data_IF_544844386426
#
_entry.id   IF_544844386426
#
_cell.length_a   1.000
_cell.length_b   1.000
_cell.length_c   1.000
_cell.angle_alpha   90.00
_cell.angle_beta   90.00
_cell.angle_gamma   90.00
#
_symmetry.space_group_name_H-M   'P 1'
#
loop_
_entity.id
_entity.type
_entity.pdbx_description
1 polymer ?
#
# COMPACT_ATOMS: atom_id res chain seq x y z
N UNK A 1 29.56 -32.53 -53.31
CA UNK A 1 28.71 -33.93 -53.64
C UNK A 1 27.66 -34.04 -52.96
N UNK A 2 26.27 -33.18 -53.45
CA UNK A 2 25.28 -34.05 -54.51
C UNK A 2 24.34 -34.94 -52.95
N UNK A 3 23.42 -34.50 -53.09
CA UNK A 3 22.04 -34.26 -54.04
C UNK A 3 20.85 -34.26 -52.88
N UNK A 4 20.10 -33.18 -53.42
CA UNK A 4 18.70 -33.41 -54.08
C UNK A 4 17.68 -33.78 -52.78
N UNK A 5 16.80 -32.71 -52.55
CA UNK A 5 16.13 -32.21 -53.35
C UNK A 5 14.93 -33.57 -53.73
N UNK A 6 13.58 -33.23 -52.70
CA UNK A 6 12.18 -33.65 -53.74
C UNK A 6 11.12 -32.66 -52.61
N UNK A 7 10.94 -31.70 -53.86
CA UNK A 7 9.73 -31.33 -53.63
C UNK A 7 8.54 -32.45 -53.96
N UNK A 8 7.55 -32.46 -52.92
CA UNK A 8 6.22 -32.76 -53.58
C UNK A 8 5.10 -32.10 -52.72
N UNK A 9 4.38 -31.23 -53.47
CA UNK A 9 3.21 -31.28 -54.22
C UNK A 9 1.96 -30.96 -53.61
N UNK A 10 1.54 -29.64 -53.17
CA UNK A 10 0.48 -29.65 -53.42
C UNK A 10 -0.56 -30.09 -53.58
N UNK A 11 -1.66 -30.92 -52.47
CA UNK A 11 -2.89 -31.73 -52.44
C UNK A 11 -3.83 -30.61 -52.38
N UNK A 12 -4.75 -29.93 -53.14
CA UNK A 12 -5.80 -28.84 -52.94
C UNK A 12 -6.46 -29.59 -52.67
N UNK A 13 -6.98 -29.61 -51.57
CA UNK A 13 -8.17 -30.23 -50.20
C UNK A 13 -9.21 -28.91 -50.60
N UNK A 14 -9.92 -29.20 -51.53
CA UNK A 14 -11.37 -28.37 -51.80
C UNK A 14 -12.04 -27.78 -50.74
N UNK A 15 -12.41 -26.65 -49.82
CA UNK A 15 -12.79 -26.07 -48.95
C UNK A 15 -14.36 -26.07 -49.20
N UNK A 16 -15.15 -27.42 -49.27
CA UNK A 16 -16.55 -26.69 -49.28
C UNK A 16 -17.13 -25.68 -48.40
N UNK A 17 -17.73 -24.69 -48.86
CA UNK A 17 -18.26 -23.68 -48.15
C UNK A 17 -19.08 -24.09 -46.74
N UNK A 18 -19.68 -22.90 -46.23
CA UNK A 18 -20.49 -22.79 -45.19
C UNK A 18 -20.46 -23.01 -44.11
N UNK A 19 -19.52 -22.73 -43.17
CA UNK A 19 -19.87 -22.65 -41.78
C UNK A 19 -19.98 -21.15 -41.41
N UNK A 20 -20.87 -20.10 -41.49
CA UNK A 20 -20.98 -18.97 -40.69
C UNK A 20 -20.45 -19.02 -39.08
N UNK A 21 -19.49 -19.02 -39.37
CA UNK A 21 -19.32 -18.69 -37.53
C UNK A 21 -19.88 -17.80 -37.05
N UNK A 22 -20.96 -17.23 -36.65
CA UNK A 22 -21.60 -16.14 -36.01
C UNK A 22 -20.16 -15.97 -34.64
N UNK A 23 -19.12 -15.34 -34.99
CA UNK A 23 -18.33 -14.83 -33.78
C UNK A 23 -19.52 -13.60 -33.25
N UNK A 24 -20.32 -14.50 -32.08
CA UNK A 24 -20.62 -13.53 -31.00
C UNK A 24 -19.66 -12.71 -29.98
N UNK A 25 -19.20 -11.97 -30.78
CA UNK A 25 -18.50 -11.23 -29.49
C UNK A 25 -19.37 -10.70 -28.55
N UNK A 26 -18.79 -11.49 -27.53
CA UNK A 26 -19.19 -11.07 -25.86
C UNK A 26 -18.64 -10.54 -25.44
N UNK A 27 -18.56 -8.95 -25.48
CA UNK A 27 -18.29 -8.21 -24.81
C UNK A 27 -18.23 -8.01 -23.47
N UNK A 28 -17.82 -8.81 -22.58
CA UNK A 28 -17.80 -9.08 -21.39
C UNK A 28 -17.49 -7.54 -20.86
N UNK A 29 -18.35 -6.64 -21.06
CA UNK A 29 -18.25 -5.37 -20.21
C UNK A 29 -17.08 -5.73 -18.68
N UNK A 30 -15.95 -5.63 -18.36
CA UNK A 30 -15.57 -5.61 -16.65
C UNK A 30 -16.27 -5.25 -15.94
N UNK A 31 -17.07 -5.54 -15.17
CA UNK A 31 -17.60 -5.23 -14.12
C UNK A 31 -16.86 -4.18 -13.58
N UNK A 32 -17.14 -3.04 -12.78
CA UNK A 32 -16.16 -2.00 -12.30
C UNK A 32 -16.79 -2.45 -11.02
N UNK A 33 -16.23 -3.44 -10.28
CA UNK A 33 -16.56 -3.66 -9.40
C UNK A 33 -16.37 -2.50 -7.92
N UNK A 34 -17.47 -1.47 -7.67
CA UNK A 34 -16.61 -0.58 -6.58
C UNK A 34 -15.87 -1.12 -5.43
N UNK A 35 -14.41 -0.27 -5.78
CA UNK A 35 -13.84 -0.91 -4.65
C UNK A 35 -14.55 -0.60 -2.72
N UNK A 36 -14.40 -1.80 -2.36
CA UNK A 36 -14.88 -1.46 -0.79
C UNK A 36 -14.27 -0.56 -0.51
N UNK A 37 -14.99 0.25 0.34
CA UNK A 37 -14.60 1.87 1.20
C UNK A 37 -13.58 0.95 2.40
N UNK A 38 -12.67 1.85 2.48
CA UNK A 38 -11.70 1.57 3.58
C UNK A 38 -11.71 2.80 4.36
N UNK A 39 -11.84 2.69 5.96
CA UNK A 39 -11.60 3.37 6.87
C UNK A 39 -10.87 4.33 6.90
N UNK A 40 -10.78 5.38 7.35
CA UNK A 40 -9.41 6.26 7.55
C UNK A 40 -9.18 5.76 9.10
N UNK A 41 -7.70 5.46 9.14
CA UNK A 41 -7.09 4.94 10.82
C UNK A 41 -7.55 5.72 11.83
N UNK A 42 -8.40 5.60 12.71
CA UNK A 42 -8.95 6.09 14.50
C UNK A 42 -7.66 6.57 15.07
N UNK A 43 -7.66 7.93 15.52
CA UNK A 43 -7.05 8.51 15.98
C UNK A 43 -6.52 7.40 17.29
N UNK A 44 -7.03 6.82 17.50
CA UNK A 44 -6.76 5.81 18.85
C UNK A 44 -5.57 4.61 18.10
N UNK A 45 -5.73 4.36 17.06
CA UNK A 45 -4.75 3.50 15.91
C UNK A 45 -3.59 4.23 16.13
N UNK A 46 -3.74 5.98 15.40
CA UNK A 46 -2.57 6.22 15.26
C UNK A 46 -1.45 6.65 16.94
N UNK A 47 -2.33 6.86 17.43
CA UNK A 47 -1.72 7.06 19.03
C UNK A 47 -1.17 5.93 19.31
N UNK A 48 -1.87 4.76 19.17
CA UNK A 48 -1.08 3.34 19.55
C UNK A 48 0.15 3.42 19.08
N UNK A 49 0.51 3.54 17.44
CA UNK A 49 1.58 3.70 16.81
C UNK A 49 2.84 4.65 17.55
N UNK A 50 2.00 5.67 17.81
CA UNK A 50 2.94 7.18 18.65
C UNK A 50 3.88 6.50 20.05
N UNK A 51 2.71 6.03 20.57
CA UNK A 51 3.18 5.13 22.02
C UNK A 51 3.95 4.23 21.76
N UNK A 52 4.38 3.14 20.94
CA UNK A 52 4.27 2.21 20.69
C UNK A 52 6.07 2.60 19.93
N UNK A 53 6.13 3.78 19.56
CA UNK A 53 7.68 4.48 19.33
C UNK A 53 8.15 5.37 19.82
N UNK A 54 7.63 5.24 21.26
CA UNK A 54 7.98 6.18 22.50
C UNK A 54 8.58 4.96 23.47
N UNK A 55 7.84 4.12 23.71
CA UNK A 55 8.68 2.84 23.58
C UNK A 55 9.59 2.38 23.62
N UNK A 56 9.42 1.96 22.40
CA UNK A 56 10.41 1.62 21.53
C UNK A 56 12.20 2.06 21.88
N UNK A 57 11.56 3.82 21.56
CA UNK A 57 12.76 4.88 22.09
C UNK A 57 13.48 4.64 23.61
N UNK A 58 12.47 4.53 24.30
CA UNK A 58 13.01 4.56 25.77
C UNK A 58 13.97 3.12 25.67
N UNK A 59 12.74 2.15 25.47
CA UNK A 59 13.55 0.28 26.35
C UNK A 59 14.81 -0.02 25.54
N UNK A 60 14.25 0.34 23.99
CA UNK A 60 15.75 -0.24 22.85
C UNK A 60 15.36 -1.74 22.95
N UNK A 61 13.79 -2.39 22.87
CA UNK A 61 14.01 -3.53 23.25
C UNK A 61 13.41 -4.49 21.87
N UNK A 62 13.59 -5.38 21.71
CA UNK A 62 13.32 -6.74 20.57
C UNK A 62 12.01 -5.81 20.40
N UNK A 63 11.03 -6.63 21.64
CA UNK A 63 9.89 -6.55 21.84
C UNK A 63 8.99 -5.24 21.34
N UNK A 64 9.39 -4.47 22.06
CA UNK A 64 8.63 -2.48 22.10
C UNK A 64 9.39 -2.40 20.64
N UNK A 65 10.53 -2.28 20.27
CA UNK A 65 10.68 -1.70 18.63
C UNK A 65 9.94 -2.78 17.75
N UNK A 66 9.43 -4.10 17.65
CA UNK A 66 8.51 -5.23 16.80
C UNK A 66 7.30 -4.41 17.01
N UNK A 67 6.63 -4.24 18.03
CA UNK A 67 5.64 -3.06 18.60
C UNK A 67 4.82 -2.09 17.50
N UNK A 68 6.24 -1.34 17.20
CA UNK A 68 6.08 -0.02 16.26
C UNK A 68 5.68 -0.59 14.56
N UNK A 69 6.72 -1.66 14.35
CA UNK A 69 6.30 -2.30 13.10
C UNK A 69 4.66 -3.42 12.56
N UNK A 70 4.77 -4.18 13.72
CA UNK A 70 3.49 -4.48 13.48
C UNK A 70 1.63 -3.64 13.45
N UNK A 71 2.31 -2.24 14.34
CA UNK A 71 0.89 -1.09 13.79
C UNK A 71 0.83 -0.43 12.81
N UNK A 72 2.15 -0.31 12.53
CA UNK A 72 2.26 0.92 11.56
C UNK A 72 2.20 0.19 9.48
N UNK A 73 2.72 -1.49 9.54
CA UNK A 73 3.09 -2.25 9.08
C UNK A 73 1.65 -1.99 8.00
N UNK A 74 0.66 -2.36 8.84
CA UNK A 74 -0.18 -2.65 7.87
C UNK A 74 -1.13 -1.09 7.21
N UNK A 75 -0.69 -0.44 7.63
CA UNK A 75 -1.40 1.24 7.24
C UNK A 75 -0.62 1.32 5.88
N UNK A 76 0.68 0.51 5.76
CA UNK A 76 1.22 1.16 4.59
C UNK A 76 0.51 0.56 3.10
N UNK A 77 -0.02 -0.36 3.25
CA UNK A 77 -1.22 -1.01 2.03
C UNK A 77 -2.98 -0.24 1.80
N UNK A 78 -2.66 0.82 2.97
CA UNK A 78 -4.03 1.79 2.85
C UNK A 78 -4.04 2.37 1.97
N UNK A 79 -4.82 2.68 0.95
CA UNK A 79 -5.47 3.02 -0.24
C UNK A 79 -5.41 4.37 -0.33
N UNK A 80 -6.48 4.50 1.02
CA UNK A 80 -6.57 6.48 1.07
C UNK A 80 -5.78 7.11 2.23
N UNK A 81 -4.83 6.68 2.63
CA UNK A 81 -3.49 7.06 2.99
C UNK A 81 -2.66 7.98 2.03
N UNK A 82 -2.30 9.30 2.53
CA UNK A 82 -1.65 10.35 1.59
C UNK A 82 -0.02 9.74 1.36
N UNK A 83 0.34 9.79 0.54
CA UNK A 83 1.86 9.61 0.52
C UNK A 83 2.48 10.07 1.63
N UNK A 84 2.74 11.19 1.99
CA UNK A 84 3.42 11.57 3.05
C UNK A 84 2.86 11.02 4.36
N UNK A 85 2.09 10.45 4.58
CA UNK A 85 1.67 9.51 5.88
C UNK A 85 2.87 8.62 5.66
N UNK A 86 2.72 7.70 4.69
CA UNK A 86 3.52 6.58 4.15
C UNK A 86 4.98 6.47 4.61
N UNK A 87 5.49 7.71 3.71
CA UNK A 87 6.61 8.05 4.28
C UNK A 87 7.13 8.20 5.69
N UNK A 88 6.39 9.30 6.23
CA UNK A 88 6.68 8.92 7.81
C UNK A 88 6.06 7.75 8.87
N UNK A 89 5.76 6.94 8.30
CA UNK A 89 5.30 5.53 8.75
C UNK A 89 6.50 4.51 8.92
N UNK A 90 7.03 4.46 7.09
CA UNK A 90 7.93 3.65 6.81
C UNK A 90 9.50 4.62 7.42
N UNK A 91 9.69 6.20 7.26
CA UNK A 91 10.60 6.14 8.03
C UNK A 91 10.92 6.14 9.94
N UNK A 92 9.32 5.77 10.39
CA UNK A 92 9.49 5.54 11.42
C UNK A 92 9.57 3.98 11.64
N UNK A 93 9.35 3.11 11.19
CA UNK A 93 9.85 1.63 10.76
C UNK A 93 11.27 0.98 10.86
N UNK A 94 11.81 2.32 9.70
CA UNK A 94 13.19 1.69 9.85
C UNK A 94 14.03 2.43 11.19
N UNK A 95 13.55 3.66 11.48
CA UNK A 95 14.42 3.79 12.44
C UNK A 95 14.22 3.28 14.21
N UNK A 96 12.70 2.66 14.21
CA UNK A 96 12.57 1.59 15.12
C UNK A 96 12.86 0.49 15.09
N UNK A 97 14.19 0.35 15.14
CA UNK A 97 15.16 -0.78 15.39
C UNK A 97 15.77 -0.78 15.93
N UNK A 98 16.03 -1.83 17.30
CA UNK A 98 17.29 -1.94 18.17
C UNK A 98 18.30 -1.65 18.11
N UNK A 99 18.99 -0.93 18.41
CA UNK A 99 20.42 0.00 18.37
C UNK A 99 21.12 -0.39 19.25
N UNK A 100 22.60 -1.05 19.42
CA UNK A 100 23.60 -1.23 20.03
C UNK A 100 23.97 0.22 21.49
N UNK A 101 23.26 1.26 20.94
CA UNK A 101 23.77 2.57 21.28
C UNK A 101 22.25 3.40 21.50
N UNK A 102 21.62 3.75 22.36
CA UNK A 102 20.67 3.90 22.63
C UNK A 102 20.61 5.26 23.15
N UNK A 103 21.58 6.29 22.28
CA UNK A 103 21.98 7.92 22.54
C UNK A 103 20.92 8.82 22.47
N UNK A 104 20.98 9.74 22.69
CA UNK A 104 19.60 11.01 22.69
C UNK A 104 19.51 10.87 21.03
N UNK A 105 19.92 10.92 20.44
CA UNK A 105 20.22 11.46 19.01
C UNK A 105 19.24 10.29 18.32
N UNK A 106 19.14 9.29 18.45
CA UNK A 106 18.06 8.07 18.15
C UNK A 106 17.02 8.15 18.87
N UNK A 107 17.18 8.85 20.14
CA UNK A 107 16.01 8.60 20.62
C UNK A 107 15.25 10.26 20.56
N UNK A 108 15.48 11.27 20.17
CA UNK A 108 15.54 12.11 19.25
C UNK A 108 14.59 11.98 18.31
N UNK A 109 15.14 11.39 17.04
CA UNK A 109 14.72 10.99 15.89
C UNK A 109 13.57 9.97 15.74
N UNK A 110 13.61 8.99 16.96
CA UNK A 110 12.12 8.05 16.78
C UNK A 110 10.93 8.81 17.30
N UNK A 111 11.44 9.93 17.92
CA UNK A 111 9.93 10.87 18.97
C UNK A 111 9.73 11.45 18.37
N UNK A 112 10.59 12.41 17.16
CA UNK A 112 10.14 13.61 16.36
C UNK A 112 9.54 12.69 14.98
N UNK A 113 9.77 11.69 14.84
CA UNK A 113 8.97 10.84 13.16
C UNK A 113 7.72 10.77 14.06
N UNK A 114 7.94 10.03 14.95
CA UNK A 114 6.44 9.75 15.81
C UNK A 114 5.26 10.66 15.93
N UNK A 115 5.83 12.03 16.70
CA UNK A 115 4.99 13.43 16.50
C UNK A 115 3.98 13.25 15.24
N UNK A 116 4.57 13.56 13.78
CA UNK A 116 4.28 13.55 12.92
C UNK A 116 3.24 12.58 12.60
N UNK A 117 2.94 11.58 12.54
CA UNK A 117 1.80 10.43 12.52
C UNK A 117 0.44 11.58 12.66
N UNK A 118 -0.02 11.71 14.04
CA UNK A 118 -1.21 11.76 14.22
C UNK A 118 -1.37 13.35 13.02
N UNK A 119 -0.61 13.64 12.63
CA UNK A 119 -0.55 15.36 11.61
C UNK A 119 -0.47 14.77 10.59
N UNK A 120 -0.05 13.73 9.58
CA UNK A 120 0.16 13.29 8.07
C UNK A 120 -0.79 12.44 8.34
N UNK A 121 -1.35 11.22 9.16
CA UNK A 121 -2.15 10.23 8.88
C UNK A 121 -3.52 10.54 9.16
N UNK A 122 -4.01 11.34 9.62
CA UNK A 122 -5.52 11.80 10.20
C UNK A 122 -6.20 12.20 8.85
N UNK A 123 -7.39 11.46 9.36
CA UNK A 123 -8.26 12.21 8.22
C UNK A 123 -8.34 13.61 7.78
N UNK A 124 -8.74 14.02 6.88
CA UNK A 124 -8.55 15.55 6.64
C UNK A 124 -9.83 16.24 6.98
N UNK A 125 -9.86 17.06 7.52
CA UNK A 125 -10.90 17.96 8.33
C UNK A 125 -11.95 18.44 7.13
N UNK A 126 -12.66 18.04 6.77
CA UNK A 126 -13.71 18.90 5.56
C UNK A 126 -13.92 20.18 5.91
N UNK A 127 -14.11 21.45 4.76
CA UNK A 127 -14.20 22.56 4.91
C UNK A 127 -15.48 22.83 5.78
N UNK A 128 -16.67 21.93 6.23
CA UNK A 128 -17.88 21.95 6.78
C UNK A 128 -17.70 21.95 8.15
N UNK A 129 -17.03 21.33 8.39
CA UNK A 129 -16.11 20.91 9.76
C UNK A 129 -15.17 21.64 10.48
N UNK A 130 -14.78 22.41 9.72
CA UNK A 130 -13.74 23.88 10.10
C UNK A 130 -14.64 24.64 10.09
N UNK A 131 -15.90 25.01 9.22
CA UNK A 131 -16.75 26.05 9.86
C UNK A 131 -17.76 25.94 10.78
N UNK A 132 -18.09 24.72 11.35
CA UNK A 132 -18.97 24.42 12.79
C UNK A 132 -17.90 24.25 13.81
N UNK A 133 -16.65 24.15 13.81
CA UNK A 133 -15.75 23.91 15.06
C UNK A 133 -15.56 25.75 15.22
N UNK A 134 -15.61 26.56 14.45
CA UNK A 134 -15.28 28.08 14.44
C UNK A 134 -16.81 28.78 15.07
N UNK A 135 -17.84 27.99 15.27
CA UNK A 135 -19.27 28.86 15.84
C UNK A 135 -19.59 28.11 17.11
N UNK A 136 -18.96 27.07 17.30
CA UNK A 136 -18.71 26.80 18.51
C UNK A 136 -17.76 27.18 19.85
#
# INVERSE_FOLDING_TARGET
>A
MKNQIKRKIMSAMNFPSLIRIFMVLSMTAPSMAAEPYVAWPSKKQLRGIEQAAYACSRANSTEACKRVRQLADPLMDHSRLPERCKDVLWMLMDEAKVANNNDFRRKDTITNTARRIPRFCAEPVTKNEKLKSRQA
#
